data_IF_288654664114
#
_entry.id   IF_288654664114
#
_cell.length_a   1.000
_cell.length_b   1.000
_cell.length_c   1.000
_cell.angle_alpha   90.00
_cell.angle_beta   90.00
_cell.angle_gamma   90.00
#
_symmetry.space_group_name_H-M   'P 1'
#
loop_
_entity.id
_entity.type
_entity.pdbx_description
1 polymer ?
#
# COMPACT_ATOMS: atom_id res chain seq x y z
N UNK A 1 38.94 8.91 7.65
CA UNK A 1 38.02 9.40 8.79
C UNK A 1 36.97 8.81 8.54
N UNK A 2 36.75 7.48 8.98
CA UNK A 2 35.83 6.34 8.33
C UNK A 2 34.12 7.06 8.95
N UNK A 3 33.31 6.67 7.78
CA UNK A 3 31.98 6.90 7.16
C UNK A 3 31.25 5.46 7.93
N UNK A 4 30.55 5.54 8.90
CA UNK A 4 30.20 4.37 9.68
C UNK A 4 28.92 4.07 9.55
N UNK A 5 28.74 3.16 8.64
CA UNK A 5 27.85 2.32 7.81
C UNK A 5 26.86 1.28 9.13
N UNK A 6 25.81 2.13 9.61
CA UNK A 6 25.02 1.77 11.00
C UNK A 6 23.67 1.09 10.04
N UNK A 7 23.85 -0.03 9.28
CA UNK A 7 22.88 -0.89 8.92
C UNK A 7 22.78 -1.95 10.12
N UNK A 8 22.14 -2.11 10.47
CA UNK A 8 21.80 -3.09 11.51
C UNK A 8 20.97 -4.52 10.92
N UNK A 9 21.64 -5.23 10.46
CA UNK A 9 20.67 -6.83 10.08
C UNK A 9 19.66 -7.49 11.53
N UNK A 10 18.80 -7.14 11.46
CA UNK A 10 17.65 -7.80 11.88
C UNK A 10 17.95 -9.32 11.88
N UNK A 11 18.05 -9.82 13.25
CA UNK A 11 18.08 -11.33 13.13
C UNK A 11 17.16 -11.65 12.35
N UNK A 12 16.69 -12.85 11.37
CA UNK A 12 16.05 -13.42 11.06
C UNK A 12 14.86 -14.04 11.96
N UNK A 13 14.17 -13.89 11.98
CA UNK A 13 12.60 -15.13 12.90
C UNK A 13 12.63 -15.81 12.25
N UNK A 14 12.30 -17.18 13.60
CA UNK A 14 12.32 -18.38 13.30
C UNK A 14 11.18 -19.20 11.51
N UNK A 15 11.71 -19.74 10.91
CA UNK A 15 11.21 -20.93 9.92
C UNK A 15 10.25 -20.23 9.80
N UNK A 16 9.66 -19.86 8.61
CA UNK A 16 8.20 -19.41 8.19
C UNK A 16 7.02 -20.86 8.46
N UNK A 17 6.10 -20.63 9.17
CA UNK A 17 5.09 -21.68 9.70
C UNK A 17 4.24 -21.89 8.44
N UNK A 18 3.89 -21.78 7.07
CA UNK A 18 3.62 -22.17 5.96
C UNK A 18 4.38 -21.24 5.04
N UNK A 19 4.68 -21.83 3.68
CA UNK A 19 5.67 -21.67 2.34
C UNK A 19 4.57 -20.27 2.21
N UNK A 20 4.96 -19.12 2.40
CA UNK A 20 4.70 -18.55 1.36
C UNK A 20 3.92 -17.05 2.12
N UNK A 21 3.82 -17.26 3.46
CA UNK A 21 2.76 -16.50 4.07
C UNK A 21 4.12 -15.66 5.33
N UNK A 22 3.78 -14.57 5.52
CA UNK A 22 4.19 -13.73 6.56
C UNK A 22 4.15 -13.92 7.95
N UNK A 23 4.92 -14.45 8.78
CA UNK A 23 4.63 -14.57 9.91
C UNK A 23 3.96 -13.93 11.05
N UNK A 24 4.62 -12.50 10.85
CA UNK A 24 4.54 -11.29 11.65
C UNK A 24 3.14 -10.65 11.24
N UNK A 25 2.62 -10.94 9.50
CA UNK A 25 1.67 -10.49 9.56
C UNK A 25 0.18 -11.19 10.07
N UNK A 26 0.13 -12.22 10.13
CA UNK A 26 -0.56 -13.52 10.37
C UNK A 26 -0.93 -13.44 11.55
N UNK A 27 0.49 -13.30 12.50
CA UNK A 27 0.64 -13.19 14.09
C UNK A 27 -0.03 -11.75 14.08
N UNK A 28 -0.43 -10.82 13.78
CA UNK A 28 -1.25 -9.45 14.12
C UNK A 28 -2.69 -9.89 13.72
N UNK A 29 -2.72 -10.61 12.79
CA UNK A 29 -4.38 -10.76 12.18
C UNK A 29 -5.22 -11.60 13.74
N UNK A 30 -4.14 -12.84 13.58
CA UNK A 30 -5.03 -13.52 14.93
C UNK A 30 -4.74 -12.89 16.03
N UNK A 31 -3.75 -11.67 16.51
CA UNK A 31 -4.48 -10.91 17.55
C UNK A 31 -5.72 -9.81 17.63
N UNK A 32 -6.35 -9.59 16.43
CA UNK A 32 -7.44 -9.03 16.15
C UNK A 32 -7.35 -7.64 17.01
N UNK A 33 -8.26 -7.69 17.95
CA UNK A 33 -8.76 -6.50 18.65
C UNK A 33 -7.75 -6.41 19.97
N UNK A 34 -6.90 -7.21 20.03
CA UNK A 34 -5.62 -7.29 20.92
C UNK A 34 -4.73 -6.10 20.71
N UNK A 35 -4.67 -6.43 19.31
CA UNK A 35 -3.90 -5.81 18.25
C UNK A 35 -3.40 -4.31 18.17
N UNK A 36 -3.87 -3.84 19.72
CA UNK A 36 -3.38 -2.26 19.62
C UNK A 36 -2.81 -2.05 20.46
N UNK A 37 -2.04 -0.44 19.86
CA UNK A 37 -1.48 0.00 20.81
C UNK A 37 -1.80 0.67 21.76
N UNK A 38 -0.52 0.16 23.34
CA UNK A 38 -1.45 1.15 24.34
C UNK A 38 -1.01 2.68 24.22
N UNK A 39 -1.52 3.55 24.77
CA UNK A 39 -1.20 5.18 24.79
C UNK A 39 -0.15 5.46 25.02
N UNK A 40 0.67 5.71 24.20
CA UNK A 40 1.41 6.35 24.19
C UNK A 40 2.52 6.85 22.91
N UNK A 41 3.85 7.48 22.85
CA UNK A 41 4.68 8.02 21.72
C UNK A 41 5.83 6.85 21.19
N UNK A 42 5.15 6.40 20.05
CA UNK A 42 6.03 5.08 19.62
C UNK A 42 7.08 5.87 18.21
N UNK A 43 7.89 5.86 18.34
CA UNK A 43 8.69 5.50 16.86
C UNK A 43 8.50 4.46 16.39
N UNK A 44 9.38 4.36 14.95
CA UNK A 44 9.54 3.21 14.07
C UNK A 44 10.62 2.22 14.84
N UNK A 45 11.41 2.80 15.22
CA UNK A 45 11.68 1.71 16.19
C UNK A 45 11.42 1.15 17.36
N UNK A 46 10.61 1.72 18.00
CA UNK A 46 10.09 1.46 19.24
C UNK A 46 8.63 0.37 18.71
N UNK A 47 7.96 0.47 17.44
CA UNK A 47 7.48 -0.47 16.67
C UNK A 47 7.96 -1.29 16.25
N UNK A 48 9.10 -1.94 15.90
CA UNK A 48 9.92 -2.80 15.61
C UNK A 48 10.49 -3.73 16.53
N UNK A 49 10.60 -3.15 17.84
CA UNK A 49 10.93 -3.44 19.12
C UNK A 49 9.64 -4.46 19.54
N UNK A 50 8.67 -3.50 19.77
CA UNK A 50 7.66 -3.87 19.70
C UNK A 50 6.87 -5.01 18.81
N UNK A 51 7.21 -4.97 17.33
CA UNK A 51 6.57 -6.17 16.39
C UNK A 51 7.42 -7.33 16.67
N UNK A 52 8.68 -7.29 17.13
CA UNK A 52 9.43 -8.50 17.75
C UNK A 52 9.53 -9.22 18.35
N UNK A 53 9.02 -8.65 19.83
CA UNK A 53 8.06 -8.91 20.88
C UNK A 53 7.10 -9.91 20.91
N UNK A 54 5.76 -9.30 20.16
CA UNK A 54 4.78 -10.07 19.80
C UNK A 54 4.56 -10.37 18.68
N UNK A 55 5.68 -10.48 18.21
CA UNK A 55 5.43 -11.36 16.51
C UNK A 55 4.67 -10.35 15.65
N UNK A 56 4.47 -9.04 15.82
CA UNK A 56 3.28 -8.30 15.09
C UNK A 56 4.27 -7.48 14.07
N UNK A 57 3.45 -7.42 12.46
CA UNK A 57 4.22 -6.67 11.69
C UNK A 57 4.04 -5.47 11.91
N UNK A 58 4.92 -4.49 12.52
CA UNK A 58 4.98 -3.28 12.85
C UNK A 58 4.71 -2.07 11.65
N UNK A 59 4.72 -2.39 10.66
CA UNK A 59 3.81 -1.79 9.34
C UNK A 59 2.75 -1.76 8.98
N UNK A 60 1.81 -2.76 9.11
CA UNK A 60 0.37 -2.58 9.17
C UNK A 60 -0.36 -2.55 10.50
N UNK A 61 0.76 -2.62 11.76
CA UNK A 61 0.12 -2.59 13.06
C UNK A 61 0.15 -0.90 13.39
N UNK A 62 1.44 -0.01 13.14
CA UNK A 62 1.15 1.40 12.12
C UNK A 62 0.41 2.32 11.71
N UNK A 63 -0.16 1.05 10.75
CA UNK A 63 -1.47 1.19 9.73
C UNK A 63 -2.58 1.65 10.16
N UNK A 64 -3.14 0.55 11.20
CA UNK A 64 -4.39 0.11 12.17
C UNK A 64 -4.40 1.06 12.86
N UNK A 65 -3.55 1.79 13.56
CA UNK A 65 -3.50 3.33 14.68
C UNK A 65 -3.66 4.64 14.06
N UNK A 66 -3.58 4.69 12.94
CA UNK A 66 -3.73 5.43 12.05
C UNK A 66 -5.49 6.39 12.72
N UNK A 67 -5.70 5.47 12.74
CA UNK A 67 -7.11 5.97 13.07
C UNK A 67 -7.64 6.23 14.22
N UNK A 68 -6.66 6.13 15.15
CA UNK A 68 -6.70 6.11 16.64
C UNK A 68 -5.98 7.21 17.00
N UNK A 69 -4.80 7.58 16.35
CA UNK A 69 -3.48 8.68 16.55
C UNK A 69 -4.16 10.10 16.56
N UNK A 70 -4.24 10.90 17.82
CA UNK A 70 -3.90 12.10 18.03
C UNK A 70 -3.10 13.35 17.31
N UNK A 71 -1.57 12.56 16.83
CA UNK A 71 -0.82 13.27 16.71
C UNK A 71 -0.10 12.15 15.31
N UNK A 72 0.27 12.44 14.72
CA UNK A 72 0.71 12.04 13.21
C UNK A 72 2.43 12.56 12.61
N UNK A 73 3.75 11.90 12.81
CA UNK A 73 4.57 12.94 12.29
C UNK A 73 5.13 11.59 10.71
N UNK A 74 4.42 13.22 9.68
CA UNK A 74 4.61 11.80 8.49
C UNK A 74 6.01 12.71 7.18
N UNK A 75 6.39 12.22 6.31
CA UNK A 75 6.87 13.33 5.26
C UNK A 75 5.97 13.50 4.31
N UNK A 76 6.32 14.04 3.34
CA UNK A 76 5.40 15.36 2.29
C UNK A 76 4.64 14.27 1.34
N UNK A 77 5.58 13.34 1.52
CA UNK A 77 5.11 12.28 0.45
C UNK A 77 3.59 11.38 0.62
N UNK A 78 3.45 11.26 1.88
CA UNK A 78 1.88 10.63 2.21
C UNK A 78 0.69 11.47 2.50
N UNK A 79 1.22 13.15 2.14
CA UNK A 79 0.24 13.61 1.98
C UNK A 79 0.02 14.34 0.55
N UNK A 80 0.90 14.59 -0.14
CA UNK A 80 0.86 15.31 -1.40
C UNK A 80 1.20 13.70 -2.71
N UNK A 81 1.57 13.22 -2.36
CA UNK A 81 1.70 11.89 -3.77
C UNK A 81 -0.11 11.28 -3.76
N UNK A 82 -0.58 11.80 -4.44
CA UNK A 82 -1.98 11.13 -4.90
C UNK A 82 -2.28 9.76 -4.63
N UNK A 83 -0.66 8.76 -5.03
CA UNK A 83 -1.14 7.42 -4.91
C UNK A 83 -0.85 6.85 -4.10
N UNK A 84 -0.25 7.51 -3.09
CA UNK A 84 0.13 7.13 -1.65
C UNK A 84 -1.42 7.58 -0.58
N UNK A 85 -1.63 8.78 -0.40
CA UNK A 85 -2.31 9.74 0.19
C UNK A 85 -3.86 9.35 0.33
N UNK A 86 -4.25 8.56 -1.26
CA UNK A 86 -5.50 7.90 -1.37
C UNK A 86 -6.01 6.58 -0.41
N UNK A 87 -4.52 6.24 0.20
CA UNK A 87 -4.75 5.06 1.27
C UNK A 87 -4.94 5.30 2.67
N UNK A 88 -4.15 6.87 3.17
CA UNK A 88 -3.77 7.24 4.35
C UNK A 88 -5.14 8.18 4.56
N UNK A 89 -5.38 8.65 3.40
CA UNK A 89 -6.87 10.15 3.66
C UNK A 89 -7.89 9.35 3.84
N UNK A 90 -8.24 7.92 4.26
CA UNK A 90 -9.72 7.04 3.99
C UNK A 90 -9.38 7.06 5.92
N UNK A 91 -7.96 7.09 6.17
CA UNK A 91 -8.33 6.96 7.87
C UNK A 91 -7.76 8.04 8.56
N UNK A 92 -7.48 9.06 7.89
CA UNK A 92 -7.48 10.46 9.11
C UNK A 92 -8.97 10.90 8.79
N UNK A 93 -9.33 11.71 10.22
CA UNK A 93 -10.35 12.48 10.28
C UNK A 93 -10.64 13.78 9.45
N UNK A 94 -11.50 13.96 9.41
CA UNK A 94 -12.25 15.39 8.50
C UNK A 94 -11.89 16.72 8.98
N UNK A 95 -11.81 16.48 10.58
CA UNK A 95 -11.07 18.09 11.19
C UNK A 95 -9.86 17.74 11.96
N UNK A 96 -8.87 17.37 10.98
CA UNK A 96 -7.54 17.54 11.27
C UNK A 96 -6.84 19.10 10.88
N UNK A 97 -5.50 19.32 11.83
CA UNK A 97 -4.91 20.31 11.84
C UNK A 97 -3.86 19.56 10.93
N UNK A 98 -3.12 20.48 9.52
CA UNK A 98 -2.08 19.73 9.58
C UNK A 98 -0.93 20.79 9.12
N UNK A 99 0.12 20.47 10.31
CA UNK A 99 1.13 21.45 10.10
C UNK A 99 2.27 20.96 8.73
N UNK A 100 2.80 22.15 8.41
CA UNK A 100 3.85 22.01 7.04
C UNK A 100 5.49 22.19 8.49
N UNK A 101 6.31 21.57 8.70
CA UNK A 101 7.65 21.85 8.96
C UNK A 101 9.00 22.01 7.89
N UNK A 102 9.17 23.27 7.72
CA UNK A 102 10.11 23.99 6.39
C UNK A 102 9.63 23.47 5.66
N UNK A 103 8.34 24.27 5.48
CA UNK A 103 7.79 24.19 4.01
C UNK A 103 8.12 25.22 2.84
N UNK A 104 9.29 25.93 2.74
CA UNK A 104 10.61 26.16 1.96
C UNK A 104 10.40 24.74 1.17
N UNK A 105 10.80 23.71 1.13
CA UNK A 105 10.63 22.82 0.67
C UNK A 105 9.57 22.11 -0.62
N UNK A 106 8.59 22.62 -0.50
CA UNK A 106 7.46 22.28 -0.40
C UNK A 106 7.20 22.22 -2.39
N UNK A 107 7.66 23.23 -2.72
CA UNK A 107 7.23 23.34 -4.59
C UNK A 107 8.39 22.48 -5.31
N UNK A 108 9.48 21.83 -4.14
CA UNK A 108 10.50 21.23 -5.12
C UNK A 108 10.00 19.26 -5.01
N UNK A 109 9.54 19.42 -3.70
CA UNK A 109 8.57 17.94 -3.59
C UNK A 109 7.50 17.96 -4.04
N UNK A 110 6.73 18.78 -4.33
CA UNK A 110 5.45 18.69 -5.74
C UNK A 110 5.98 18.34 -6.70
N UNK A 111 7.20 19.16 -7.83
CA UNK A 111 7.09 19.02 -8.81
C UNK A 111 7.61 17.46 -8.85
N UNK A 112 9.06 16.94 -7.68
CA UNK A 112 9.02 15.73 -7.73
C UNK A 112 7.84 14.87 -8.03
N UNK A 113 7.33 14.94 -7.44
CA UNK A 113 5.64 13.67 -6.94
C UNK A 113 4.90 13.62 -8.07
N UNK A 114 4.85 14.86 -8.98
CA UNK A 114 3.80 14.86 -9.91
C UNK A 114 5.12 14.64 -11.53
N UNK A 115 6.00 14.73 -11.15
CA UNK A 115 7.12 14.02 -12.97
C UNK A 115 7.28 12.89 -12.95
N UNK A 116 7.49 12.22 -13.55
CA UNK A 116 7.95 10.97 -14.35
C UNK A 116 9.03 11.51 -15.04
N UNK A 117 9.81 10.61 -15.41
CA UNK A 117 11.09 10.53 -15.87
C UNK A 117 11.03 9.38 -17.19
N UNK A 118 10.98 9.56 -18.64
CA UNK A 118 10.73 8.62 -19.25
C UNK A 118 12.30 8.55 -20.18
N UNK A 119 12.84 7.02 -20.03
CA UNK A 119 14.55 7.32 -20.31
C UNK A 119 13.75 6.08 -21.25
N UNK A 120 15.05 5.52 -23.10
CA UNK A 120 14.66 5.20 -23.84
C UNK A 120 14.93 3.47 -23.24
N UNK A 121 15.81 3.31 -22.02
CA UNK A 121 16.30 2.05 -21.10
C UNK A 121 14.72 1.59 -20.46
N UNK A 122 14.10 2.47 -19.76
CA UNK A 122 12.40 2.08 -19.34
C UNK A 122 11.54 1.73 -20.95
N UNK A 123 11.86 2.43 -21.50
CA UNK A 123 10.56 1.73 -22.95
C UNK A 123 11.24 0.58 -23.16
N UNK A 124 12.59 0.15 -22.85
CA UNK A 124 13.23 -1.19 -23.72
C UNK A 124 12.98 -2.23 -22.42
N UNK A 125 12.54 -2.18 -21.63
CA UNK A 125 11.95 -2.59 -20.52
C UNK A 125 10.24 -2.34 -20.50
N UNK A 126 10.08 -1.96 -20.59
CA UNK A 126 8.57 -1.67 -21.23
C UNK A 126 8.04 -3.04 -21.93
N UNK A 127 8.73 -2.80 -23.21
CA UNK A 127 8.83 -3.73 -24.36
C UNK A 127 8.85 -5.28 -23.92
N UNK A 128 10.14 -5.19 -23.29
CA UNK A 128 10.57 -6.86 -22.97
C UNK A 128 9.01 -6.94 -21.94
N UNK A 129 8.27 -6.39 -21.51
CA UNK A 129 7.69 -6.94 -20.26
C UNK A 129 6.06 -7.02 -20.78
N UNK A 130 5.59 -6.22 -21.71
CA UNK A 130 4.68 -6.37 -22.79
C UNK A 130 4.32 -7.74 -23.14
N UNK A 131 5.95 -8.06 -24.29
CA UNK A 131 5.98 -9.20 -24.81
C UNK A 131 6.28 -10.34 -23.86
N UNK A 132 6.64 -10.42 -22.32
CA UNK A 132 6.16 -11.51 -21.83
C UNK A 132 4.97 -11.75 -21.02
N UNK A 133 4.56 -10.56 -20.70
CA UNK A 133 2.94 -10.73 -20.61
C UNK A 133 1.47 -11.48 -21.35
N UNK A 134 1.99 -10.94 -22.82
CA UNK A 134 1.58 -11.66 -23.91
C UNK A 134 1.73 -13.18 -23.86
N UNK A 135 2.68 -13.82 -23.69
CA UNK A 135 2.83 -14.91 -23.76
C UNK A 135 2.24 -15.82 -22.32
N UNK A 136 2.23 -14.59 -20.90
CA UNK A 136 1.44 -15.48 -19.99
C UNK A 136 -0.16 -15.66 -20.20
N UNK A 137 -0.30 -14.17 -20.93
CA UNK A 137 -2.06 -14.28 -21.34
C UNK A 137 -2.36 -15.29 -21.74
N UNK A 138 -1.60 -15.40 -23.29
CA UNK A 138 -1.49 -16.47 -24.09
C UNK A 138 -1.85 -18.29 -23.44
N UNK A 139 -0.86 -18.38 -22.95
CA UNK A 139 -1.00 -19.87 -21.96
C UNK A 139 -2.08 -19.63 -20.89
N UNK A 140 -2.49 -18.96 -20.30
CA UNK A 140 -3.85 -18.34 -19.28
C UNK A 140 -4.47 -18.82 -20.29
N UNK A 141 -4.97 -18.56 -21.17
CA UNK A 141 -5.93 -18.99 -22.06
C UNK A 141 -6.01 -20.34 -22.78
N UNK A 142 -4.91 -20.68 -23.08
CA UNK A 142 -5.00 -22.08 -23.37
C UNK A 142 -5.02 -23.00 -22.06
N UNK A 143 -5.04 -22.76 -21.25
CA UNK A 143 -4.76 -23.49 -19.71
C UNK A 143 -6.73 -23.36 -18.87
N UNK A 144 -7.14 -21.89 -18.98
CA UNK A 144 -8.89 -21.85 -18.28
C UNK A 144 -9.36 -21.13 -18.94
N UNK A 145 -10.22 -21.52 -20.11
CA UNK A 145 -11.02 -20.93 -21.18
C UNK A 145 -12.38 -20.49 -20.16
N UNK A 146 -12.33 -21.25 -18.98
CA UNK A 146 -13.78 -21.04 -18.34
C UNK A 146 -14.11 -19.95 -16.89
N UNK A 147 -12.52 -19.93 -16.26
CA UNK A 147 -12.31 -18.88 -15.20
C UNK A 147 -12.07 -17.34 -15.84
N UNK A 148 -11.38 -17.58 -16.61
CA UNK A 148 -10.96 -16.23 -17.61
C UNK A 148 -12.62 -15.48 -18.13
N UNK A 149 -13.57 -16.33 -18.91
CA UNK A 149 -14.74 -16.01 -19.57
C UNK A 149 -15.64 -15.75 -18.15
N UNK A 150 -15.64 -16.62 -17.15
CA UNK A 150 -16.58 -15.91 -15.73
C UNK A 150 -16.25 -14.40 -15.29
N UNK A 151 -14.53 -14.16 -15.40
CA UNK A 151 -14.84 -13.12 -14.36
C UNK A 151 -14.68 -12.06 -15.75
N UNK A 152 -14.88 -12.02 -17.11
CA UNK A 152 -15.09 -11.24 -17.87
C UNK A 152 -16.49 -11.10 -18.09
N UNK A 153 -16.82 -12.00 -17.78
CA UNK A 153 -18.93 -11.43 -17.93
C UNK A 153 -19.39 -11.06 -16.74
N UNK A 154 -18.95 -11.00 -15.39
CA UNK A 154 -18.88 -10.44 -14.08
C UNK A 154 -18.37 -8.74 -14.35
N UNK A 155 -17.39 -8.61 -15.25
CA UNK A 155 -16.46 -7.31 -15.23
C UNK A 155 -17.79 -6.61 -16.30
N UNK A 156 -18.32 -7.13 -17.20
CA UNK A 156 -18.82 -6.89 -18.60
C UNK A 156 -20.71 -6.51 -17.43
N UNK A 157 -21.07 -6.77 -17.10
CA UNK A 157 -21.88 -7.09 -16.25
C UNK A 157 -22.60 -6.02 -15.19
N UNK A 158 -20.75 -5.86 -14.64
CA UNK A 158 -20.76 -4.93 -13.06
C UNK A 158 -20.71 -3.28 -14.10
N UNK A 159 -19.94 -3.12 -15.46
CA UNK A 159 -20.16 -1.81 -16.23
C UNK A 159 -21.29 -1.61 -16.77
N UNK A 160 -22.20 -2.79 -17.23
CA UNK A 160 -23.46 -2.42 -17.54
C UNK A 160 -24.63 -2.30 -17.06
N UNK A 161 -24.52 -2.26 -15.79
CA UNK A 161 -25.25 -1.73 -14.80
C UNK A 161 -25.04 -0.36 -14.40
N UNK A 162 -24.60 0.25 -14.77
CA UNK A 162 -24.16 1.56 -14.43
C UNK A 162 -24.53 2.98 -15.40
N UNK A 163 -24.74 1.97 -16.34
CA UNK A 163 -25.58 3.37 -17.54
C UNK A 163 -26.89 2.87 -18.17
N UNK A 164 -27.83 3.47 -17.13
CA UNK A 164 -29.20 3.98 -18.19
C UNK A 164 -30.30 3.44 -16.85
N UNK A 165 -30.92 4.04 -15.95
CA UNK A 165 -32.45 3.97 -15.42
C UNK A 165 -33.11 5.62 -14.92
N UNK A 166 -33.61 6.10 -15.89
CA UNK A 166 -34.76 7.22 -16.05
C UNK A 166 -35.02 8.19 -16.65
N UNK A 167 -35.94 7.03 -17.91
CA UNK A 167 -36.73 8.09 -18.57
C UNK A 167 -37.50 7.20 -19.01
N UNK A 168 -38.87 7.68 -18.88
CA UNK A 168 -40.35 7.44 -19.59
C UNK A 168 -41.40 6.35 -19.17
N UNK A 169 -42.84 6.99 -19.09
CA UNK A 169 -43.88 6.14 -19.47
C UNK A 169 -44.62 5.64 -18.19
N UNK A 170 -45.45 5.53 -17.60
CA UNK A 170 -46.96 6.39 -18.56
C UNK A 170 -47.87 5.42 -18.36
N UNK A 171 -49.21 5.32 -17.51
CA UNK A 171 -49.99 4.53 -17.26
C UNK A 171 -51.03 5.49 -16.28
#
# INVERSE_FOLDING_TARGET
>A
MEVEQGGRRLPASSAPSSPGLCDFYEGLEAAGSEGRLESGVYTMEDMRILGRKRQWCPYFLARRTLSQASVLVWNYQYLLDPKVSAMVARDLEREAIVVFDEAHNIDNVCIEVFSVDLRAQTLDIASRNVARLRTEVDRAKASGTEKLRAEYQRLVAGLGGGGGGGGGGGG
#
